data_IF_865496664558
#
_entry.id   IF_865496664558
#
_cell.length_a   1.000
_cell.length_b   1.000
_cell.length_c   1.000
_cell.angle_alpha   90.00
_cell.angle_beta   90.00
_cell.angle_gamma   90.00
#
_symmetry.space_group_name_H-M   'P 1'
#
loop_
_entity.id
_entity.type
_entity.pdbx_description
1 polymer ?
#
# COMPACT_ATOMS: atom_id res chain seq x y z
N UNK A 1 0.94 -23.70 -19.10
CA UNK A 1 2.53 -23.02 -19.30
C UNK A 1 3.16 -22.49 -17.83
N UNK A 2 4.44 -23.87 -17.45
CA UNK A 2 4.84 -23.58 -16.37
C UNK A 2 6.20 -22.51 -16.56
N UNK A 3 5.56 -21.17 -16.16
CA UNK A 3 6.65 -19.66 -15.94
C UNK A 3 7.99 -20.14 -15.44
N UNK A 4 9.17 -20.40 -15.50
CA UNK A 4 10.26 -20.77 -14.77
C UNK A 4 10.83 -19.41 -13.78
N UNK A 5 11.36 -19.99 -12.94
CA UNK A 5 11.63 -19.24 -12.02
C UNK A 5 12.44 -17.66 -12.23
N UNK A 6 12.78 -17.82 -13.35
CA UNK A 6 13.73 -17.08 -14.04
C UNK A 6 12.97 -15.97 -14.97
N UNK A 7 11.78 -16.25 -15.47
CA UNK A 7 11.15 -15.12 -16.26
C UNK A 7 10.66 -14.88 -15.25
N UNK A 8 9.54 -15.32 -14.18
CA UNK A 8 9.14 -14.28 -13.22
C UNK A 8 10.31 -13.41 -12.37
N UNK A 9 11.48 -13.83 -11.98
CA UNK A 9 12.50 -12.86 -11.78
C UNK A 9 12.80 -11.72 -12.78
N UNK A 10 12.46 -11.93 -14.17
CA UNK A 10 13.09 -10.91 -15.07
C UNK A 10 11.77 -9.95 -15.23
N UNK A 11 10.78 -10.61 -15.25
CA UNK A 11 9.45 -9.82 -15.10
C UNK A 11 9.22 -8.86 -13.75
N UNK A 12 9.70 -8.99 -12.61
CA UNK A 12 9.70 -8.83 -11.29
C UNK A 12 11.26 -7.21 -11.29
N UNK A 13 12.41 -7.36 -12.17
CA UNK A 13 13.24 -6.26 -12.63
C UNK A 13 13.02 -5.59 -14.04
N UNK A 14 11.91 -6.01 -14.85
CA UNK A 14 11.83 -4.84 -15.79
C UNK A 14 9.98 -5.20 -16.17
N UNK A 15 9.36 -4.79 -14.92
CA UNK A 15 8.04 -4.70 -15.77
C UNK A 15 7.66 -4.07 -16.78
N UNK A 16 7.38 -5.51 -17.55
CA UNK A 16 6.65 -4.93 -19.15
C UNK A 16 5.28 -5.19 -19.23
N UNK A 17 4.56 -4.62 -19.84
CA UNK A 17 2.92 -4.20 -19.78
C UNK A 17 1.91 -4.29 -19.37
N UNK A 18 2.61 -3.81 -17.87
CA UNK A 18 1.59 -3.31 -16.83
C UNK A 18 0.88 -2.59 -17.03
N UNK A 19 -0.65 -2.93 -16.78
CA UNK A 19 -1.67 -2.11 -16.46
C UNK A 19 -1.86 -0.84 -15.80
N UNK A 20 -2.26 -0.16 -15.89
CA UNK A 20 -2.87 1.38 -15.37
C UNK A 20 -3.18 0.89 -13.65
N UNK A 21 -4.11 0.19 -13.11
CA UNK A 21 -4.86 -0.39 -12.08
C UNK A 21 -3.50 -1.35 -11.18
N UNK A 22 -2.55 -2.09 -12.14
CA UNK A 22 -1.18 -2.62 -11.34
C UNK A 22 -0.35 -1.83 -11.10
N UNK A 23 -0.01 -0.53 -11.78
CA UNK A 23 1.17 0.68 -11.73
C UNK A 23 0.73 0.94 -10.25
N UNK A 24 -1.07 1.38 -10.47
CA UNK A 24 -1.40 2.32 -8.81
C UNK A 24 -0.90 1.33 -7.63
N UNK A 25 -1.34 0.10 -7.57
CA UNK A 25 -1.02 -0.89 -6.37
C UNK A 25 0.77 -0.63 -6.43
N UNK A 26 1.98 -0.92 -7.98
CA UNK A 26 3.22 -0.49 -7.26
C UNK A 26 3.04 0.80 -6.55
N UNK A 27 3.20 1.50 -7.04
CA UNK A 27 3.50 3.27 -6.42
C UNK A 27 3.14 3.18 -4.91
N UNK A 28 2.12 2.31 -4.74
CA UNK A 28 1.38 2.70 -3.41
C UNK A 28 2.45 1.34 -2.48
N UNK A 29 2.56 0.13 -3.14
CA UNK A 29 4.02 -0.36 -2.85
C UNK A 29 4.95 0.31 -1.96
N UNK A 30 5.74 0.98 -3.01
CA UNK A 30 6.73 2.20 -2.89
C UNK A 30 6.60 3.25 -1.67
N UNK A 31 5.28 3.88 -1.19
CA UNK A 31 4.93 4.61 -0.35
C UNK A 31 4.94 3.93 0.37
N UNK A 32 4.25 2.60 1.05
CA UNK A 32 4.53 1.79 2.38
C UNK A 32 6.04 0.98 2.70
N UNK A 33 6.88 1.05 1.78
CA UNK A 33 8.55 0.85 1.64
C UNK A 33 9.03 2.33 2.96
N UNK A 34 9.01 3.49 1.92
CA UNK A 34 8.77 4.42 2.29
C UNK A 34 8.83 4.53 3.87
N UNK A 35 7.82 4.90 4.35
CA UNK A 35 6.78 4.50 5.70
C UNK A 35 7.70 3.85 6.28
N UNK A 36 8.12 2.40 5.89
CA UNK A 36 8.99 1.34 6.62
C UNK A 36 10.16 1.95 6.81
N UNK A 37 10.87 2.48 5.80
CA UNK A 37 11.91 2.92 6.08
C UNK A 37 11.69 4.03 7.17
N UNK A 38 11.06 5.10 7.26
CA UNK A 38 10.72 6.01 8.21
C UNK A 38 10.56 5.29 9.84
N UNK A 39 9.78 4.24 9.71
CA UNK A 39 9.47 3.41 11.02
C UNK A 39 10.95 2.91 11.45
N UNK A 40 11.73 2.64 10.77
CA UNK A 40 12.81 1.53 11.17
C UNK A 40 13.59 2.68 11.24
N UNK A 41 14.23 3.44 11.01
CA UNK A 41 15.29 4.53 11.12
C UNK A 41 15.22 5.67 12.12
N UNK A 42 13.95 5.90 11.88
CA UNK A 42 13.71 7.16 12.39
C UNK A 42 12.15 7.33 13.66
N UNK A 43 12.10 6.21 14.57
CA UNK A 43 10.68 6.08 14.86
C UNK A 43 10.37 7.51 15.75
N UNK A 44 11.27 8.40 16.02
CA UNK A 44 11.19 9.13 16.82
C UNK A 44 10.55 10.81 16.80
N UNK A 45 10.99 10.36 14.94
CA UNK A 45 10.92 11.35 14.12
C UNK A 45 9.39 11.40 13.73
N UNK A 46 9.18 10.01 13.27
CA UNK A 46 7.82 9.56 12.90
C UNK A 46 6.51 9.98 13.93
N UNK A 47 7.06 9.54 15.46
CA UNK A 47 6.30 9.98 16.33
C UNK A 47 5.93 11.68 16.56
N UNK A 48 6.53 12.56 16.01
CA UNK A 48 6.95 14.18 16.25
C UNK A 48 5.93 14.51 15.07
N UNK A 49 6.66 13.69 14.11
CA UNK A 49 5.11 14.66 12.70
C UNK A 49 3.81 13.83 12.85
N UNK A 50 3.46 12.94 14.05
CA UNK A 50 2.38 12.26 13.96
C UNK A 50 1.42 12.57 15.33
N UNK A 51 2.38 13.87 15.97
CA UNK A 51 1.84 14.42 17.05
C UNK A 51 1.29 12.83 18.09
N UNK A 52 2.48 12.37 18.03
CA UNK A 52 2.53 10.90 19.48
C UNK A 52 3.33 11.81 20.50
N UNK A 53 2.88 11.10 21.33
CA UNK A 53 3.92 11.20 22.68
C UNK A 53 5.48 10.75 22.71
N UNK A 54 5.91 11.42 23.77
CA UNK A 54 7.28 10.98 23.24
C UNK A 54 7.76 9.69 23.47
N UNK A 55 8.57 8.79 22.71
CA UNK A 55 8.46 7.46 22.68
C UNK A 55 9.40 7.11 23.69
N UNK A 56 9.22 5.97 24.41
CA UNK A 56 10.02 4.99 25.06
C UNK A 56 11.06 3.99 24.37
N UNK A 57 12.40 3.73 24.78
CA UNK A 57 12.91 3.22 23.89
C UNK A 57 12.34 1.95 23.61
N UNK A 58 11.37 0.80 24.38
CA UNK A 58 10.37 -0.03 24.09
C UNK A 58 9.39 0.43 23.02
N UNK A 59 8.80 1.59 23.11
CA UNK A 59 7.81 1.80 21.94
C UNK A 59 8.62 2.25 21.28
N UNK A 60 10.12 3.17 20.55
CA UNK A 60 10.61 2.97 19.62
C UNK A 60 10.84 1.65 18.82
N UNK A 61 11.17 0.53 19.70
CA UNK A 61 11.18 -0.87 19.22
C UNK A 61 10.39 -1.58 18.49
N UNK A 62 8.78 -1.66 18.85
CA UNK A 62 7.43 -1.73 18.74
C UNK A 62 7.26 -0.89 16.99
N UNK A 63 7.75 0.58 17.20
CA UNK A 63 7.60 1.03 15.61
C UNK A 63 8.25 0.43 14.99
N UNK A 64 9.97 0.09 15.48
CA UNK A 64 10.76 -0.68 14.54
C UNK A 64 10.48 -2.06 13.66
N UNK A 65 9.45 -2.81 14.33
CA UNK A 65 9.00 -4.12 14.56
C UNK A 65 7.33 -3.74 13.25
N UNK A 66 6.66 -2.54 13.53
CA UNK A 66 6.03 -2.40 13.24
C UNK A 66 6.38 -2.10 11.40
N UNK A 67 7.46 -1.10 11.25
CA UNK A 67 8.00 -0.68 10.07
C UNK A 67 8.59 -2.17 9.33
N UNK A 68 9.27 -2.90 9.74
CA UNK A 68 9.43 -4.44 9.47
C UNK A 68 8.26 -5.05 8.71
N UNK A 69 7.54 -5.12 9.16
CA UNK A 69 6.02 -5.87 9.23
C UNK A 69 5.00 -5.30 7.88
N UNK A 70 5.55 -3.86 7.83
CA UNK A 70 5.00 -3.14 6.68
C UNK A 70 6.10 -2.74 5.60
N UNK A 71 7.04 -3.07 5.76
CA UNK A 71 8.52 -3.39 4.39
C UNK A 71 7.89 -4.90 3.80
N UNK A 72 7.89 -5.91 4.53
CA UNK A 72 7.23 -7.44 3.98
C UNK A 72 5.85 -6.68 3.53
N UNK A 73 4.69 -6.18 3.62
CA UNK A 73 3.45 -5.81 2.66
C UNK A 73 3.55 -4.79 1.37
N UNK A 74 4.86 -3.85 1.99
CA UNK A 74 5.19 -2.88 0.78
C UNK A 74 5.88 -3.90 -0.51
N UNK A 75 6.43 -4.80 0.24
CA UNK A 75 7.26 -5.56 -1.03
C UNK A 75 6.37 -6.63 -1.84
N UNK A 76 5.30 -7.13 -1.01
CA UNK A 76 4.12 -7.92 -1.46
C UNK A 76 3.18 -7.22 -2.70
N UNK A 77 3.40 -5.75 -2.49
CA UNK A 77 2.41 -4.35 -3.51
C UNK A 77 2.98 -4.51 -4.22
N UNK A 78 4.72 -3.66 -4.46
CA UNK A 78 5.73 -3.77 -5.62
C UNK A 78 6.02 -5.32 -6.36
N UNK A 79 5.52 -6.05 -5.69
CA UNK A 79 6.03 -7.43 -6.39
C UNK A 79 4.87 -7.86 -7.53
N UNK A 80 3.39 -7.76 -6.80
CA UNK A 80 2.11 -7.84 -7.19
C UNK A 80 2.20 -6.57 -8.75
N UNK A 81 1.90 -5.85 -8.41
CA UNK A 81 2.23 -4.63 -9.01
C UNK A 81 3.02 -4.93 -10.46
N UNK A 82 4.16 -4.97 -10.37
CA UNK A 82 5.44 -5.56 -10.96
C UNK A 82 4.34 -6.44 -11.79
N UNK A 83 4.55 -7.75 -11.06
CA UNK A 83 3.85 -9.23 -12.06
C UNK A 83 2.48 -8.99 -12.51
N UNK A 84 1.82 -7.99 -12.87
CA UNK A 84 0.57 -7.44 -13.10
C UNK A 84 -0.67 -8.67 -12.15
N UNK A 85 -0.36 -8.76 -10.55
CA UNK A 85 -1.75 -9.85 -10.45
C UNK A 85 -2.65 -9.01 -10.34
N UNK A 86 -3.46 -10.24 -10.92
CA UNK A 86 -5.12 -9.04 -11.20
C UNK A 86 -5.98 -9.44 -9.83
N UNK A 87 -5.51 -10.91 -9.27
CA UNK A 87 -6.11 -11.13 -8.28
C UNK A 87 -5.55 -9.88 -6.92
N UNK A 88 -4.00 -10.11 -7.07
CA UNK A 88 -3.73 -8.92 -5.62
C UNK A 88 -4.85 -7.85 -5.98
N UNK A 89 -4.83 -7.20 -7.38
CA UNK A 89 -5.34 -5.50 -7.21
C UNK A 89 -6.39 -5.77 -7.40
N UNK A 90 -6.82 -6.45 -7.51
CA UNK A 90 -8.65 -6.98 -6.95
C UNK A 90 -8.55 -7.15 -5.65
N UNK A 91 -8.40 -7.88 -5.06
CA UNK A 91 -8.17 -7.70 -3.37
C UNK A 91 -7.58 -6.78 -2.82
N UNK A 92 -6.90 -5.72 -3.41
CA UNK A 92 -6.60 -4.43 -2.68
C UNK A 92 -7.47 -3.32 -2.75
N UNK A 93 -8.29 -3.85 -3.88
CA UNK A 93 -9.85 -2.86 -3.91
C UNK A 93 -10.70 -3.04 -2.81
N UNK A 94 -10.77 -4.26 -2.40
CA UNK A 94 -11.76 -4.35 -1.63
C UNK A 94 -11.11 -4.28 0.24
N UNK A 95 -9.52 -4.08 0.26
CA UNK A 95 -9.38 -3.83 1.63
C UNK A 95 -9.46 -2.84 1.92
N UNK A 96 -8.90 -2.01 1.31
CA UNK A 96 -8.63 -0.21 1.48
C UNK A 96 -9.54 0.62 1.77
N UNK A 97 -10.52 0.28 1.27
CA UNK A 97 -12.31 1.01 1.39
C UNK A 97 -12.68 0.58 2.80
N UNK A 98 -11.88 -0.74 3.70
CA UNK A 98 -12.26 -0.70 5.36
C UNK A 98 -11.63 -0.07 6.05
N UNK A 99 -10.03 0.58 5.40
CA UNK A 99 -9.52 0.99 6.30
C UNK A 99 -9.73 2.76 7.20
N UNK A 100 -10.66 3.29 6.28
CA UNK A 100 -10.87 4.62 6.47
C UNK A 100 -12.12 4.52 7.71
N UNK A 101 -13.39 3.84 7.56
CA UNK A 101 -13.95 3.85 9.05
C UNK A 101 -13.51 3.38 10.16
N UNK A 102 -12.27 2.11 9.70
CA UNK A 102 -11.71 1.63 10.97
C UNK A 102 -11.01 2.35 11.70
N UNK A 103 -10.14 3.45 10.85
CA UNK A 103 -9.91 4.17 11.41
C UNK A 103 -10.02 5.57 11.86
N UNK A 104 -11.72 5.55 11.60
CA UNK A 104 -12.79 7.31 12.32
C UNK A 104 -13.11 6.53 13.28
N UNK A 105 -13.61 4.85 13.52
CA UNK A 105 -14.09 4.47 14.46
C UNK A 105 -12.99 4.39 16.17
N UNK A 106 -11.20 4.01 15.88
CA UNK A 106 -10.43 4.00 16.62
C UNK A 106 -10.07 4.95 17.31
N UNK A 107 -10.26 6.39 16.42
CA UNK A 107 -10.01 7.79 16.85
C UNK A 107 -11.37 8.46 17.51
N UNK A 108 -12.64 7.69 17.35
CA UNK A 108 -13.85 8.26 17.80
C UNK A 108 -12.99 7.55 19.60
N UNK A 109 -12.82 6.33 19.67
CA UNK A 109 -13.26 5.75 20.55
C UNK A 109 -11.42 5.89 21.55
N UNK A 110 -11.35 7.15 20.82
CA UNK A 110 -9.90 7.73 21.45
C UNK A 110 -8.64 7.00 21.77
N UNK A 111 -8.27 6.14 21.10
CA UNK A 111 -7.42 4.88 20.64
C UNK A 111 -6.14 5.55 19.89
N UNK A 112 -6.55 6.17 18.63
CA UNK A 112 -5.37 6.52 18.31
C UNK A 112 -5.65 8.17 17.77
N UNK A 113 -4.52 8.90 18.01
CA UNK A 113 -4.64 10.03 17.54
C UNK A 113 -5.34 11.14 16.12
N UNK A 114 -5.99 11.56 15.88
CA UNK A 114 -6.23 12.23 14.74
C UNK A 114 -5.32 12.21 13.76
N UNK A 115 -4.13 12.52 13.84
CA UNK A 115 -3.37 12.49 12.64
C UNK A 115 -2.88 11.57 12.37
N UNK A 116 -2.87 10.30 13.19
CA UNK A 116 -2.62 9.30 12.78
C UNK A 116 -3.83 8.61 11.80
N UNK A 117 -4.85 8.76 12.43
CA UNK A 117 -6.22 8.43 11.88
C UNK A 117 -6.10 8.93 10.04
N UNK A 118 -6.14 10.29 9.75
CA UNK A 118 -6.25 10.82 9.03
C UNK A 118 -4.98 10.73 8.06
N UNK A 119 -3.93 10.21 8.10
CA UNK A 119 -2.97 10.07 7.40
C UNK A 119 -3.36 8.25 6.82
N UNK A 120 -3.75 7.77 7.19
CA UNK A 120 -3.97 6.15 6.95
C UNK A 120 -5.29 6.23 5.91
N UNK A 121 -6.33 7.10 6.79
CA UNK A 121 -7.50 7.53 6.04
C UNK A 121 -7.59 7.94 4.37
N UNK A 122 -7.03 8.57 4.64
CA UNK A 122 -6.16 9.63 3.45
C UNK A 122 -5.68 8.75 2.33
N UNK A 123 -4.27 7.99 2.83
CA UNK A 123 -3.81 7.30 1.62
C UNK A 123 -4.06 6.33 1.32
N UNK A 124 -4.98 5.69 2.15
CA UNK A 124 -5.79 4.02 1.52
C UNK A 124 -6.82 4.32 0.46
N UNK A 125 -7.85 5.58 0.63
CA UNK A 125 -8.87 5.94 -0.33
C UNK A 125 -8.65 6.55 -1.27
N UNK A 126 -7.28 7.55 -0.93
CA UNK A 126 -6.74 8.13 -2.31
C UNK A 126 -6.01 7.03 -2.98
N UNK A 127 -5.26 5.74 -2.75
CA UNK A 127 -5.11 4.81 -3.49
C UNK A 127 -6.47 3.98 -3.94
N UNK A 128 -7.11 4.15 -3.03
CA UNK A 128 -8.42 2.78 -3.39
C UNK A 128 -8.87 3.71 -4.54
N UNK A 129 -9.14 4.90 -4.70
CA UNK A 129 -10.02 5.95 -5.83
C UNK A 129 -9.02 5.61 -7.12
N UNK A 130 -7.95 5.70 -7.02
CA UNK A 130 -6.80 5.68 -8.24
C UNK A 130 -6.98 4.50 -8.69
N UNK A 131 -7.06 3.35 -7.96
CA UNK A 131 -6.90 1.93 -8.48
C UNK A 131 -8.08 1.33 -9.31
N UNK A 132 -9.50 1.89 -8.41
CA UNK A 132 -10.53 1.38 -9.14
C UNK A 132 -10.81 2.80 -10.51
N UNK A 133 -10.67 3.54 -10.40
CA UNK A 133 -10.66 4.35 -12.03
C UNK A 133 -9.36 3.84 -12.81
N UNK A 134 -8.59 3.73 -12.60
CA UNK A 134 -7.87 2.98 -13.90
C UNK A 134 -7.83 1.79 -14.04
N UNK A 135 -8.57 0.69 -13.12
CA UNK A 135 -9.71 -0.63 -13.27
C UNK A 135 -10.14 -0.48 -14.15
N UNK A 136 -11.36 0.49 -14.21
CA UNK A 136 -12.51 0.78 -14.48
C UNK A 136 -12.29 1.48 -16.17
N UNK A 137 -11.54 2.54 -16.12
CA UNK A 137 -11.03 3.08 -17.35
C UNK A 137 -10.17 1.60 -18.25
N UNK A 138 -9.40 0.89 -18.10
CA UNK A 138 -9.11 -0.67 -19.03
C UNK A 138 -10.13 -1.12 -19.58
N UNK A 139 -11.30 -1.54 -18.28
CA UNK A 139 -12.29 -2.17 -18.86
C UNK A 139 -13.20 -1.23 -20.25
N UNK A 140 -13.53 0.19 -19.85
CA UNK A 140 -13.86 0.24 -21.48
C UNK A 140 -13.40 0.05 -22.76
N UNK A 141 -11.83 0.19 -22.83
CA UNK A 141 -10.96 0.28 -23.57
C UNK A 141 -10.89 -1.11 -23.93
N UNK A 142 -11.66 -2.27 -23.56
CA UNK A 142 -11.76 -4.09 -23.47
C UNK A 142 -13.07 -3.97 -24.17
N UNK A 143 -13.90 -3.48 -23.76
CA UNK A 143 -15.43 -3.45 -24.16
C UNK A 143 -15.69 -2.72 -25.83
N UNK A 144 -15.12 -1.84 -26.24
CA UNK A 144 -14.67 -1.28 -26.89
C UNK A 144 -14.16 -1.47 -28.36
N UNK A 145 -13.48 -2.84 -28.43
CA UNK A 145 -12.63 -3.67 -29.37
C UNK A 145 -13.55 -4.67 -30.16
N UNK A 146 -14.17 -3.51 -31.14
CA UNK A 146 -15.01 -4.97 -32.30
C UNK A 146 -14.04 -6.70 -32.16
N UNK A 147 -14.71 -7.83 -32.35
CA UNK A 147 -13.88 -8.47 -32.68
C UNK A 147 -13.56 -8.83 -34.01
#
# INVERSE_FOLDING_TARGET
>A
MHTTLSEMFHRLVRAQRQSRAAKSVEYFGWLMLAESAALLFAPHFVAQVLCLPALSDQAANYFRLVGLLLSGLGMLYVASGRLNAEGFVFASMLDRPLVPPVMAILWYLGIIPGPLALLFAVSDLSSFLWTFFAWRAEQHVVSASPA
#
